data_IF_130352540491
#
_entry.id   IF_130352540491
#
_cell.length_a   1.000
_cell.length_b   1.000
_cell.length_c   1.000
_cell.angle_alpha   90.00
_cell.angle_beta   90.00
_cell.angle_gamma   90.00
#
_symmetry.space_group_name_H-M   'P 1'
#
loop_
_entity.id
_entity.type
_entity.pdbx_description
1 polymer ?
#
# COMPACT_ATOMS: atom_id res chain seq x y z
N UNK A 1 -18.85 -17.60 2.13
CA UNK A 1 -17.23 -16.82 2.80
C UNK A 1 -17.12 -15.83 2.18
N UNK A 2 -17.35 -14.86 1.58
CA UNK A 2 -16.54 -13.57 0.63
C UNK A 2 -15.76 -12.89 1.39
N UNK A 3 -14.28 -13.82 0.66
CA UNK A 3 -13.47 -12.51 0.95
C UNK A 3 -13.88 -11.32 0.34
N UNK A 4 -13.73 -10.48 1.10
CA UNK A 4 -14.22 -9.28 0.54
C UNK A 4 -12.85 -8.57 1.09
N UNK A 5 -11.48 -8.91 -0.43
CA UNK A 5 -10.52 -8.31 -0.25
C UNK A 5 -10.75 -6.57 -0.08
N UNK A 6 -10.55 -6.35 1.47
CA UNK A 6 -10.65 -4.95 1.73
C UNK A 6 -9.44 -4.15 1.34
N UNK A 7 -8.89 -3.52 0.26
CA UNK A 7 -7.57 -2.67 0.21
C UNK A 7 -7.01 -1.91 1.53
N UNK A 8 -8.17 -1.50 2.39
CA UNK A 8 -7.86 -0.13 3.34
C UNK A 8 -7.27 -1.47 4.10
N UNK A 9 -7.94 -2.19 4.39
CA UNK A 9 -7.52 -3.29 5.46
C UNK A 9 -5.80 -4.07 5.31
N UNK A 10 -5.64 -4.17 3.86
CA UNK A 10 -4.63 -4.66 3.18
C UNK A 10 -3.63 -3.92 3.88
N UNK A 11 -3.62 -2.12 2.86
CA UNK A 11 -2.64 -1.09 3.51
C UNK A 11 -2.43 -0.84 5.44
N UNK A 12 -3.30 -1.00 5.95
CA UNK A 12 -3.56 -0.52 7.29
C UNK A 12 -2.86 -2.04 7.93
N UNK A 13 -2.62 -2.77 7.63
CA UNK A 13 -1.79 -4.34 8.27
C UNK A 13 -0.33 -4.55 7.52
N UNK A 14 -0.49 -3.58 6.49
CA UNK A 14 1.58 -3.76 5.85
C UNK A 14 1.96 -2.58 6.66
N UNK A 15 1.06 -1.29 7.00
CA UNK A 15 1.85 -0.57 7.30
C UNK A 15 2.07 -0.69 8.89
N UNK A 16 1.30 -1.24 9.41
CA UNK A 16 1.63 -2.15 10.55
C UNK A 16 2.55 -2.97 10.73
N UNK A 17 2.58 -3.43 9.96
CA UNK A 17 4.17 -4.32 10.10
C UNK A 17 5.29 -3.98 9.66
N UNK A 18 4.91 -2.49 9.03
CA UNK A 18 6.69 -1.92 8.91
C UNK A 18 6.89 -0.76 10.09
N UNK A 19 5.38 -0.32 10.49
CA UNK A 19 5.62 0.24 12.23
C UNK A 19 6.08 -0.32 13.05
N UNK A 20 6.14 -1.67 13.15
CA UNK A 20 6.40 -2.90 14.07
C UNK A 20 8.11 -2.94 13.78
N UNK A 21 8.67 -3.26 12.39
CA UNK A 21 9.69 -3.12 12.53
C UNK A 21 10.47 -2.27 12.71
N UNK A 22 10.01 -0.78 12.33
CA UNK A 22 10.57 0.58 13.03
C UNK A 22 10.50 0.61 14.20
N UNK A 23 9.62 0.25 15.53
CA UNK A 23 9.74 0.33 16.81
C UNK A 23 11.20 -0.71 17.08
N UNK A 24 10.70 -1.74 16.70
CA UNK A 24 11.79 -2.93 17.00
C UNK A 24 13.31 -2.56 16.46
N UNK A 25 13.43 -1.28 15.48
CA UNK A 25 14.80 -1.04 15.49
C UNK A 25 15.56 -2.31 14.54
N UNK A 26 14.39 -2.76 13.56
CA UNK A 26 14.92 -3.84 12.62
C UNK A 26 15.32 -3.01 11.13
N UNK A 27 14.30 -1.64 11.04
CA UNK A 27 14.71 -0.42 10.03
C UNK A 27 14.90 0.78 10.43
N UNK A 28 15.13 2.10 9.47
CA UNK A 28 15.51 3.27 10.21
C UNK A 28 14.65 3.70 9.11
N UNK A 29 13.76 5.19 9.74
CA UNK A 29 13.38 5.88 9.53
C UNK A 29 13.54 6.36 7.55
N UNK A 30 14.34 6.24 7.20
CA UNK A 30 14.80 6.47 5.89
C UNK A 30 14.01 5.08 4.79
N UNK A 31 14.54 3.74 5.31
CA UNK A 31 13.82 2.82 4.95
C UNK A 31 12.15 2.75 5.05
N UNK A 32 11.73 3.17 6.28
CA UNK A 32 10.18 3.63 6.46
C UNK A 32 9.41 3.86 5.86
N UNK A 33 10.15 4.83 5.32
CA UNK A 33 10.10 6.43 4.23
C UNK A 33 9.86 5.96 2.82
N UNK A 34 10.74 5.31 2.23
CA UNK A 34 11.02 4.21 0.98
C UNK A 34 9.56 3.46 1.33
N UNK A 35 9.77 2.56 2.56
CA UNK A 35 8.32 1.36 2.02
C UNK A 35 6.98 2.14 2.16
N UNK A 36 7.14 3.24 2.76
CA UNK A 36 5.73 3.84 3.01
C UNK A 36 5.26 4.38 1.40
N UNK A 37 6.08 5.21 0.90
CA UNK A 37 5.83 5.56 -0.20
C UNK A 37 5.45 4.46 -1.35
N UNK A 38 6.59 3.23 -1.51
CA UNK A 38 5.71 2.14 -2.17
C UNK A 38 4.36 1.64 -1.99
N UNK A 39 4.52 1.81 -0.18
CA UNK A 39 2.55 1.05 -0.10
C UNK A 39 1.75 1.59 -0.42
N UNK A 40 2.38 2.94 -0.67
CA UNK A 40 1.37 3.77 -1.28
C UNK A 40 0.77 3.85 -2.46
N UNK A 41 1.95 3.66 -3.87
CA UNK A 41 1.95 3.95 -4.74
C UNK A 41 0.79 2.18 -5.06
N UNK A 42 1.30 1.18 -3.99
CA UNK A 42 0.64 -0.65 -4.50
C UNK A 42 -0.46 -0.18 -4.07
N UNK A 43 -1.21 0.46 -2.89
CA UNK A 43 -2.52 0.51 -2.84
C UNK A 43 -3.43 1.61 -3.76
N UNK A 44 -2.79 2.48 -4.38
CA UNK A 44 -3.59 3.52 -5.49
C UNK A 44 -3.34 2.60 -6.90
N UNK A 45 -2.28 1.49 -6.85
CA UNK A 45 -2.52 0.17 -8.08
C UNK A 45 -3.57 -0.79 -7.72
N UNK A 46 -3.80 -1.16 -6.57
CA UNK A 46 -4.60 -1.92 -5.81
C UNK A 46 -6.04 -1.73 -6.00
N UNK A 47 -6.42 -0.04 -5.80
CA UNK A 47 -7.37 0.46 -5.81
C UNK A 47 -8.46 1.14 -7.31
N UNK A 48 -6.96 0.87 -8.07
CA UNK A 48 -6.96 1.32 -9.72
C UNK A 48 -7.94 -0.23 -10.23
N UNK A 49 -7.26 -1.14 -9.91
CA UNK A 49 -8.07 -2.70 -9.91
C UNK A 49 -8.88 -3.04 -9.84
N UNK A 50 -9.14 -3.04 -8.15
CA UNK A 50 -10.12 -3.07 -8.08
C UNK A 50 -11.57 -2.50 -8.47
N UNK A 51 -11.68 -0.88 -8.77
CA UNK A 51 -12.12 0.14 -10.01
C UNK A 51 -12.68 -0.42 -10.93
N UNK A 52 -11.22 -1.25 -11.36
CA UNK A 52 -11.72 -1.63 -13.20
C UNK A 52 -11.30 -0.58 -14.18
N UNK A 53 -11.29 0.88 -13.63
CA UNK A 53 -11.46 2.07 -14.06
C UNK A 53 -10.30 2.29 -14.74
N UNK A 54 -8.65 1.72 -14.63
CA UNK A 54 -7.61 2.36 -15.90
C UNK A 54 -7.96 2.63 -17.02
N UNK A 55 -8.43 3.83 -17.69
CA UNK A 55 -8.65 4.58 -18.45
C UNK A 55 -7.87 5.40 -17.73
N UNK A 56 -6.43 5.17 -17.83
CA UNK A 56 -5.67 6.94 -18.63
C UNK A 56 -6.11 6.53 -19.86
N UNK A 57 -6.82 7.60 -20.45
CA UNK A 57 -6.51 8.18 -21.27
C UNK A 57 -5.37 8.75 -21.61
N UNK A 58 -4.31 8.54 -22.53
CA UNK A 58 -3.35 8.74 -23.12
C UNK A 58 -3.56 10.60 -23.64
N UNK A 59 -2.89 11.17 -22.79
CA UNK A 59 -2.70 12.36 -23.16
C UNK A 59 -1.77 13.43 -22.74
N UNK A 60 -0.55 13.37 -23.01
CA UNK A 60 -0.24 14.13 -24.60
C UNK A 60 1.07 13.58 -24.66
#
# INVERSE_FOLDING_TARGET
>A
MTYNFDPDKWYDNELFLIELKLKTGEITQNEFDKESEILDKKHEEIWNRLDGTYQISPDN
#
